data_IF_487094567663
#
_entry.id   IF_487094567663
#
_cell.length_a   1.000
_cell.length_b   1.000
_cell.length_c   1.000
_cell.angle_alpha   90.00
_cell.angle_beta   90.00
_cell.angle_gamma   90.00
#
_symmetry.space_group_name_H-M   'P 1'
#
loop_
_entity.id
_entity.type
_entity.pdbx_description
1 polymer ?
#
# COMPACT_ATOMS: atom_id res chain seq x y z
N UNK A 1 -25.04 -2.32 7.22
CA UNK A 1 -24.24 -1.48 6.49
C UNK A 1 -25.29 -0.88 4.93
N UNK A 2 -25.40 0.43 4.54
CA UNK A 2 -25.93 0.78 3.71
C UNK A 2 -25.17 0.42 2.21
N UNK A 3 -26.06 0.61 0.98
CA UNK A 3 -24.83 0.69 -0.38
C UNK A 3 -24.25 1.86 -0.71
N UNK A 4 -24.75 2.60 -0.15
CA UNK A 4 -24.41 3.89 -0.19
C UNK A 4 -22.47 3.71 0.62
N UNK A 5 -22.80 3.82 1.89
CA UNK A 5 -21.51 3.57 2.87
C UNK A 5 -20.68 2.52 2.01
N UNK A 6 -21.13 0.74 1.54
CA UNK A 6 -19.73 0.45 0.85
C UNK A 6 -19.67 1.02 -0.39
N UNK A 7 -20.49 1.99 -1.23
CA UNK A 7 -19.72 2.52 -2.52
C UNK A 7 -18.60 3.45 -2.44
N UNK A 8 -19.00 4.53 -1.41
CA UNK A 8 -18.09 5.21 -0.92
C UNK A 8 -17.00 4.76 -0.20
N UNK A 9 -16.72 3.69 0.45
CA UNK A 9 -15.75 3.68 0.76
C UNK A 9 -14.77 2.87 -0.27
N UNK A 10 -15.73 1.93 -1.33
CA UNK A 10 -15.14 1.50 -2.39
C UNK A 10 -14.14 2.47 -3.08
N UNK A 11 -14.74 3.69 -3.11
CA UNK A 11 -14.35 5.33 -4.34
C UNK A 11 -12.89 5.38 -3.30
N UNK A 12 -13.16 5.33 -1.94
CA UNK A 12 -11.84 5.80 -1.02
C UNK A 12 -10.62 4.92 -1.46
N UNK A 13 -10.80 3.93 -1.98
CA UNK A 13 -10.12 2.64 -2.05
C UNK A 13 -9.37 2.41 -3.53
N UNK A 14 -10.33 3.39 -4.49
CA UNK A 14 -9.61 3.31 -5.91
C UNK A 14 -8.60 4.76 -5.96
N UNK A 15 -7.63 4.65 -6.89
CA UNK A 15 -6.76 5.24 -7.32
C UNK A 15 -6.85 5.83 -8.89
N UNK A 16 -7.08 6.98 -9.33
CA UNK A 16 -7.20 7.03 -10.62
C UNK A 16 -6.18 7.93 -11.51
N UNK A 17 -5.24 7.64 -11.96
CA UNK A 17 -4.29 8.30 -12.34
C UNK A 17 -4.26 8.33 -14.03
N UNK A 18 -3.61 9.51 -14.61
CA UNK A 18 -3.15 9.98 -15.99
C UNK A 18 -1.98 9.08 -16.47
N UNK A 19 -1.79 8.70 -18.10
CA UNK A 19 -0.53 8.29 -18.35
C UNK A 19 0.41 8.74 -17.92
N UNK A 20 0.03 10.43 -17.90
CA UNK A 20 1.33 10.91 -17.14
C UNK A 20 2.09 11.32 -16.33
N UNK A 21 1.00 10.48 -14.91
CA UNK A 21 1.02 11.21 -14.14
C UNK A 21 2.57 9.90 -13.20
N UNK A 22 3.29 11.38 -12.26
CA UNK A 22 4.50 10.62 -12.25
C UNK A 22 4.82 9.43 -11.01
N UNK A 23 3.49 9.11 -10.33
CA UNK A 23 3.31 8.17 -9.67
C UNK A 23 3.63 7.15 -10.44
N UNK A 24 3.22 6.50 -11.76
CA UNK A 24 3.65 5.79 -12.43
C UNK A 24 4.47 4.89 -12.37
N UNK A 25 5.71 5.86 -12.05
CA UNK A 25 7.17 5.14 -11.90
C UNK A 25 7.25 4.52 -10.99
N UNK A 26 6.86 5.15 -9.50
CA UNK A 26 6.87 3.95 -8.47
C UNK A 26 6.04 2.88 -8.27
N UNK A 27 4.64 2.93 -9.01
CA UNK A 27 3.96 2.04 -8.69
C UNK A 27 4.13 0.54 -10.01
N UNK A 28 5.03 1.32 -11.12
CA UNK A 28 5.44 0.12 -11.58
C UNK A 28 6.76 -0.49 -11.12
N UNK A 29 7.26 0.19 -10.09
CA UNK A 29 8.29 -0.65 -9.15
C UNK A 29 8.05 -1.60 -8.91
N UNK A 30 6.85 -0.83 -8.31
CA UNK A 30 6.09 -2.12 -6.62
C UNK A 30 5.51 -3.23 -7.30
N UNK A 31 5.03 -3.13 -8.51
CA UNK A 31 4.50 -4.43 -9.33
C UNK A 31 5.22 -4.84 -9.53
N UNK A 32 6.62 -4.62 -10.44
CA UNK A 32 7.49 -5.17 -11.12
C UNK A 32 8.31 -6.43 -10.43
N UNK A 33 8.14 -5.66 -8.85
CA UNK A 33 8.77 -6.36 -7.62
C UNK A 33 7.99 -7.73 -7.00
N UNK A 34 8.71 -8.35 -7.37
CA UNK A 34 7.98 -9.68 -6.18
C UNK A 34 7.49 -10.04 -4.86
N UNK A 35 8.88 -9.04 -4.02
CA UNK A 35 8.39 -8.98 -3.14
C UNK A 35 7.40 -7.93 -2.69
N UNK A 36 7.38 -6.89 -3.19
CA UNK A 36 6.24 -5.94 -3.05
C UNK A 36 5.20 -6.53 -3.30
N UNK A 37 5.02 -7.55 -4.10
CA UNK A 37 3.79 -7.81 -4.57
C UNK A 37 3.41 -8.76 -3.64
N UNK A 38 4.11 -9.66 -2.48
CA UNK A 38 4.07 -10.80 -1.81
C UNK A 38 3.27 -9.30 -0.17
N UNK A 39 4.28 -8.41 -0.39
CA UNK A 39 3.67 -7.69 0.72
C UNK A 39 2.74 -7.24 0.33
N UNK A 40 2.00 -6.79 -0.54
CA UNK A 40 0.53 -6.30 -1.24
C UNK A 40 -0.33 -7.17 -0.65
N UNK A 41 0.14 -8.47 -1.23
CA UNK A 41 -1.12 -9.43 -0.75
C UNK A 41 -1.28 -9.95 0.99
N UNK A 42 -0.40 -9.62 1.41
CA UNK A 42 -0.18 -9.73 3.36
C UNK A 42 -1.07 -9.14 3.65
N UNK A 43 -0.63 -7.11 2.92
CA UNK A 43 -1.73 -6.59 3.97
C UNK A 43 -2.71 -6.13 3.59
N UNK A 44 -3.71 -6.90 2.35
CA UNK A 44 -4.24 -6.91 1.71
C UNK A 44 -5.86 -6.80 2.84
N UNK A 45 -5.87 -7.76 3.77
CA UNK A 45 -6.65 -7.80 4.48
C UNK A 45 -6.26 -7.72 6.36
N UNK A 46 -5.23 -7.40 6.08
CA UNK A 46 -4.81 -7.28 7.98
C UNK A 46 -4.02 -6.22 8.13
N UNK A 47 -3.36 -5.41 9.09
CA UNK A 47 -2.56 -5.25 9.30
C UNK A 47 -1.12 -5.19 10.31
N UNK A 48 0.46 -5.45 9.63
CA UNK A 48 0.93 -6.04 10.56
C UNK A 48 2.60 -5.45 10.40
N UNK A 49 3.14 -5.32 11.34
CA UNK A 49 4.41 -5.01 10.83
C UNK A 49 5.60 -4.93 10.40
N UNK A 50 6.51 -4.75 10.13
CA UNK A 50 7.49 -4.52 9.15
C UNK A 50 8.67 -6.19 10.05
N UNK A 51 7.94 -6.46 11.13
CA UNK A 51 8.80 -7.41 11.45
C UNK A 51 7.79 -8.50 11.08
N UNK A 52 6.90 -8.31 11.47
CA UNK A 52 5.83 -9.71 11.12
C UNK A 52 5.72 -10.07 9.78
N UNK A 53 5.85 -9.12 8.91
CA UNK A 53 6.51 -9.24 7.01
C UNK A 53 7.29 -9.95 6.70
N UNK A 54 8.92 -9.53 7.59
CA UNK A 54 9.84 -10.04 7.45
C UNK A 54 9.76 -11.72 7.99
N UNK A 55 9.27 -12.10 8.52
CA UNK A 55 9.08 -13.37 9.13
C UNK A 55 8.36 -14.45 7.99
N UNK A 56 6.84 -13.41 7.78
CA UNK A 56 5.99 -14.18 7.13
C UNK A 56 6.63 -14.53 5.62
N UNK A 57 7.42 -13.50 4.62
CA UNK A 57 8.07 -13.42 3.37
C UNK A 57 9.23 -14.05 3.64
N UNK A 58 9.95 -13.84 4.54
CA UNK A 58 11.01 -14.73 5.11
C UNK A 58 12.16 -13.91 4.04
N UNK A 59 11.92 -12.72 4.08
CA UNK A 59 13.29 -11.29 3.57
C UNK A 59 13.62 -10.64 4.95
N UNK A 60 14.75 -10.29 4.50
CA UNK A 60 15.35 -9.56 6.19
C UNK A 60 14.70 -7.80 6.15
N UNK A 61 14.38 -7.81 7.43
CA UNK A 61 13.98 -6.92 7.34
C UNK A 61 14.24 -5.39 7.12
N UNK A 62 15.56 -5.21 6.72
CA UNK A 62 15.79 -3.83 5.87
C UNK A 62 15.21 -4.11 5.02
N UNK A 63 15.35 -5.10 4.44
CA UNK A 63 14.56 -4.84 2.85
C UNK A 63 13.47 -4.84 3.08
N UNK A 64 12.69 -5.62 3.94
CA UNK A 64 11.22 -5.04 3.82
C UNK A 64 10.99 -3.87 4.08
N UNK A 65 11.67 -3.01 5.17
CA UNK A 65 11.54 -1.44 5.08
C UNK A 65 11.69 -0.79 3.85
N UNK A 66 12.62 -1.17 3.16
CA UNK A 66 12.97 -0.28 2.19
C UNK A 66 11.65 -0.44 1.25
N UNK A 67 11.23 -1.83 0.97
CA UNK A 67 9.58 -1.92 0.05
C UNK A 67 8.99 -0.81 0.38
N UNK A 68 8.17 -1.29 1.72
CA UNK A 68 7.40 -0.60 2.74
C UNK A 68 7.60 0.95 2.14
N UNK A 69 8.79 1.42 2.43
CA UNK A 69 8.56 2.72 2.06
C UNK A 69 8.14 3.58 1.12
N UNK A 70 8.91 2.96 -0.11
CA UNK A 70 8.46 2.71 -1.32
C UNK A 70 6.92 2.67 -1.58
N UNK A 71 6.45 1.75 -1.48
CA UNK A 71 4.91 1.40 -1.03
C UNK A 71 4.34 2.58 -0.22
N UNK A 72 4.57 3.40 0.47
CA UNK A 72 3.39 4.24 1.19
C UNK A 72 3.93 5.73 0.59
N UNK A 73 4.83 6.04 0.28
CA UNK A 73 5.50 7.05 -0.88
C UNK A 73 4.37 6.78 -1.82
N UNK A 74 4.20 5.78 -2.46
CA UNK A 74 2.92 5.83 -4.12
C UNK A 74 1.93 5.77 -3.16
N UNK A 75 1.32 6.22 -1.89
CA UNK A 75 0.27 5.90 -1.86
C UNK A 75 -0.47 4.37 -1.49
N UNK A 76 -0.09 3.03 -2.06
CA UNK A 76 -0.56 1.61 -1.86
C UNK A 76 -0.76 1.22 -1.00
N UNK A 77 -0.13 1.67 0.04
CA UNK A 77 -0.28 1.12 1.65
C UNK A 77 0.28 2.43 2.47
N UNK A 78 -0.61 2.23 4.27
CA UNK A 78 -0.40 3.25 4.71
C UNK A 78 -0.30 2.82 6.05
N UNK A 79 0.15 3.29 7.00
CA UNK A 79 0.27 3.42 8.39
C UNK A 79 -0.99 3.27 8.59
N UNK A 80 -1.90 2.13 10.00
CA UNK A 80 -3.54 2.15 10.31
C UNK A 80 -3.29 2.45 11.59
N UNK A 81 -1.93 2.38 12.31
CA UNK A 81 -1.88 2.39 13.62
C UNK A 81 -0.65 2.49 14.33
N UNK A 82 -0.19 2.91 15.00
CA UNK A 82 1.51 2.89 15.94
C UNK A 82 0.94 2.35 17.40
N UNK A 83 1.81 1.36 17.69
CA UNK A 83 1.73 1.05 18.61
C UNK A 83 3.16 0.63 19.78
N UNK A 84 3.15 0.28 20.91
CA UNK A 84 4.61 0.61 21.69
C UNK A 84 4.62 -1.02 22.18
N UNK A 85 5.72 -1.81 22.18
CA UNK A 85 6.32 -2.52 22.39
C UNK A 85 6.57 -2.26 23.91
N UNK A 86 7.25 -3.58 24.56
CA UNK A 86 7.77 -3.45 25.73
C UNK A 86 8.77 -2.97 26.28
N UNK A 87 9.76 -2.20 24.98
CA UNK A 87 10.95 -1.76 25.38
C UNK A 87 10.52 0.36 24.89
N UNK A 88 8.80 0.19 24.83
CA UNK A 88 8.82 1.46 24.79
C UNK A 88 9.07 2.03 23.61
N UNK A 89 9.25 1.19 22.29
CA UNK A 89 9.90 1.74 20.92
C UNK A 89 8.32 1.81 20.14
N UNK A 90 8.42 2.63 19.09
CA UNK A 90 6.86 2.42 18.48
C UNK A 90 6.88 1.61 17.49
N UNK A 91 5.68 0.88 17.33
CA UNK A 91 5.37 -0.55 16.69
C UNK A 91 4.24 0.26 15.16
N UNK A 92 5.09 0.37 13.85
CA UNK A 92 3.69 0.92 12.85
C UNK A 92 3.30 -0.29 12.32
N UNK A 93 1.89 -0.17 12.24
CA UNK A 93 1.43 -1.18 11.78
C UNK A 93 0.51 -0.95 9.89
N UNK A 94 0.76 -1.85 9.35
CA UNK A 94 0.58 -1.01 7.78
C UNK A 94 -0.50 -1.83 7.21
N UNK A 95 -0.68 -1.38 5.91
CA UNK A 95 -2.08 -2.18 5.63
C UNK A 95 -2.29 -1.13 4.14
N UNK A 96 -3.14 -2.13 3.16
CA UNK A 96 -3.46 -1.71 1.89
C UNK A 96 -4.04 -0.50 1.95
N UNK A 97 -4.13 0.23 1.22
CA UNK A 97 -4.66 1.79 1.53
C UNK A 97 -5.50 2.13 0.17
N UNK A 98 -4.95 1.79 -1.17
CA UNK A 98 -5.59 1.45 -2.71
C UNK A 98 -5.82 0.17 -2.64
N UNK A 99 -6.30 -0.89 -3.14
CA UNK A 99 -6.86 -2.07 -3.64
C UNK A 99 -7.03 -2.01 -5.30
N UNK A 100 -7.06 -0.52 -6.08
CA UNK A 100 -7.10 -1.15 -6.99
C UNK A 100 -6.51 0.24 -7.88
N UNK A 101 -5.99 0.09 -8.73
CA UNK A 101 -5.67 1.15 -9.74
C UNK A 101 -6.07 1.65 -10.82
N UNK A 102 -6.80 2.55 -11.97
CA UNK A 102 -7.23 2.43 -13.32
C UNK A 102 -6.39 3.73 -13.43
N UNK A 103 -6.09 3.50 -14.65
CA UNK A 103 -4.75 4.53 -15.81
C UNK A 103 -5.69 4.96 -16.64
N UNK A 104 -5.67 5.81 -16.87
CA UNK A 104 -6.38 6.45 -17.76
C UNK A 104 -5.81 7.38 -19.32
N UNK A 105 -5.77 7.72 -20.46
CA UNK A 105 -4.99 8.84 -21.40
C UNK A 105 -5.16 9.52 -20.77
N UNK A 106 -4.19 10.43 -20.71
CA UNK A 106 -3.94 12.06 -20.79
C UNK A 106 -5.49 12.97 -21.87
N UNK A 107 -5.98 13.40 -20.60
CA UNK A 107 -6.65 14.07 -21.67
C UNK A 107 -8.57 13.57 -21.05
N UNK A 108 -8.24 12.27 -20.94
CA UNK A 108 -9.54 11.77 -20.25
C UNK A 108 -10.05 12.14 -18.90
N UNK A 109 -9.02 12.11 -17.91
CA UNK A 109 -9.52 12.45 -16.97
C UNK A 109 -9.40 14.12 -16.59
N UNK A 110 -9.32 14.80 -17.46
CA UNK A 110 -9.70 16.27 -17.16
C UNK A 110 -11.27 16.52 -17.74
N UNK A 111 -11.98 15.91 -17.74
CA UNK A 111 -13.34 16.16 -17.77
C UNK A 111 -14.35 16.06 -16.18
#
# INVERSE_FOLDING_TARGET
MSEEDNQLAISDKVEILSTEDEKLKAIGEILSSDPSRKILKLLFNQALTANQISQKIEISLPLVIYHLKKMQESGVIKITKVGQNTKSHDMKFYTVDKFAIVILPSGMSEK
#
